data_IF_138066275128
#
_entry.id   IF_138066275128
#
_cell.length_a   1.000
_cell.length_b   1.000
_cell.length_c   1.000
_cell.angle_alpha   90.00
_cell.angle_beta   90.00
_cell.angle_gamma   90.00
#
_symmetry.space_group_name_H-M   'P 1'
#
loop_
_entity.id
_entity.type
_entity.pdbx_description
1 polymer ?
#
# COMPACT_ATOMS: atom_id res chain seq x y z
N UNK A 1 11.52 0.78 4.16
CA UNK A 1 10.82 0.80 2.33
C UNK A 1 12.07 0.47 1.87
N UNK A 2 11.34 -0.15 0.53
CA UNK A 2 11.49 -0.89 -0.42
C UNK A 2 11.99 0.31 -2.09
N UNK A 3 13.23 -0.28 -3.11
CA UNK A 3 13.38 0.60 -4.10
C UNK A 3 13.35 -0.62 -4.46
N UNK A 4 12.59 -0.81 -6.13
CA UNK A 4 12.18 -1.38 -6.75
C UNK A 4 12.69 -1.06 -8.35
N UNK A 5 12.92 -2.02 -9.61
CA UNK A 5 12.48 -1.47 -10.67
C UNK A 5 11.31 -1.17 -11.33
N UNK A 6 11.34 0.13 -12.21
CA UNK A 6 10.08 0.45 -13.02
C UNK A 6 9.32 -0.97 -13.93
N UNK A 7 9.85 -1.87 -13.88
CA UNK A 7 9.60 -3.25 -14.24
C UNK A 7 8.72 -4.24 -13.12
N UNK A 8 8.79 -3.75 -11.98
CA UNK A 8 8.06 -4.30 -10.99
C UNK A 8 6.92 -4.57 -10.85
N UNK A 9 6.16 -5.51 -10.36
CA UNK A 9 4.61 -5.46 -10.21
C UNK A 9 4.45 -5.11 -9.21
N UNK A 10 3.79 -3.52 -8.58
CA UNK A 10 3.72 -3.60 -7.40
C UNK A 10 3.00 -5.17 -5.90
N UNK A 11 1.93 -5.16 -6.55
CA UNK A 11 1.49 -6.56 -5.86
C UNK A 11 2.48 -7.56 -5.46
N UNK A 12 3.67 -7.81 -6.16
CA UNK A 12 4.99 -8.59 -5.41
C UNK A 12 5.48 -7.91 -4.07
N UNK A 13 5.38 -6.51 -4.30
CA UNK A 13 6.16 -6.07 -2.75
C UNK A 13 5.19 -6.09 -1.78
N UNK A 14 3.56 -6.27 -2.01
CA UNK A 14 2.63 -6.25 -0.65
C UNK A 14 3.14 -6.56 0.91
N UNK A 15 3.58 -8.09 0.64
CA UNK A 15 3.99 -8.95 1.86
C UNK A 15 5.10 -8.20 2.73
N UNK A 16 6.01 -7.99 1.41
CA UNK A 16 7.64 -7.22 2.87
C UNK A 16 6.84 -6.40 2.74
N UNK A 17 6.25 -5.63 2.18
CA UNK A 17 6.04 -3.95 3.08
C UNK A 17 5.00 -4.12 4.06
N UNK A 18 4.14 -5.26 4.34
CA UNK A 18 3.52 -5.17 5.34
C UNK A 18 4.03 -5.81 6.70
N UNK A 19 5.25 -6.86 6.06
CA UNK A 19 6.41 -7.43 6.98
C UNK A 19 7.17 -6.09 7.91
N UNK A 20 7.46 -5.37 6.94
CA UNK A 20 8.07 -3.79 7.12
C UNK A 20 7.60 -3.19 8.21
N UNK A 21 6.23 -3.16 8.04
CA UNK A 21 5.24 -2.17 8.56
C UNK A 21 5.43 -2.97 10.51
N UNK A 22 4.99 -4.10 10.22
CA UNK A 22 4.92 -5.16 11.25
C UNK A 22 6.14 -4.47 12.57
N UNK A 23 7.37 -4.57 12.17
CA UNK A 23 8.56 -4.21 12.87
C UNK A 23 8.23 -2.95 13.60
N UNK A 24 7.35 -2.03 13.07
CA UNK A 24 7.14 -0.54 13.46
C UNK A 24 5.46 -1.03 15.01
N UNK A 25 5.02 -1.79 14.62
CA UNK A 25 3.54 -1.93 15.44
C UNK A 25 2.92 -2.96 15.06
N UNK A 26 1.50 -3.57 15.43
CA UNK A 26 0.71 -3.92 15.18
C UNK A 26 -0.16 -3.58 13.80
N UNK A 27 -0.25 -4.65 12.48
CA UNK A 27 -1.05 -4.36 11.65
C UNK A 27 -2.41 -4.63 11.57
N UNK A 28 -3.33 -4.10 11.62
CA UNK A 28 -4.70 -4.75 11.67
C UNK A 28 -5.83 -4.68 10.34
N UNK A 29 -5.08 -3.71 9.50
CA UNK A 29 -5.71 -3.57 7.90
C UNK A 29 -4.75 -2.77 7.52
N UNK A 30 -5.22 -3.29 6.18
CA UNK A 30 -4.23 -2.71 4.74
C UNK A 30 -5.12 -2.07 3.97
N UNK A 31 -4.44 -0.50 3.49
CA UNK A 31 -5.71 -0.03 2.00
C UNK A 31 -4.93 0.08 1.37
N UNK A 32 -5.30 -0.78 0.09
CA UNK A 32 -4.40 -0.94 -1.09
C UNK A 32 -5.91 -0.51 -2.03
N UNK A 33 -4.80 -0.18 -3.47
CA UNK A 33 -5.74 0.16 -5.14
C UNK A 33 -5.63 -1.20 -5.93
N UNK A 34 -6.35 -0.87 -7.13
CA UNK A 34 -6.65 -2.42 -7.25
C UNK A 34 -5.57 -2.93 -8.18
N UNK A 35 -4.25 -2.48 -7.91
CA UNK A 35 -2.74 -2.46 -8.54
C UNK A 35 -2.64 -4.15 -7.15
N UNK A 36 -2.96 -4.01 -6.37
CA UNK A 36 -2.64 -5.06 -5.52
C UNK A 36 -4.22 -6.10 -4.91
N UNK A 37 -5.07 -6.27 -6.03
CA UNK A 37 -6.11 -7.20 -6.41
C UNK A 37 -5.89 -8.39 -6.59
N UNK A 38 -5.03 -9.34 -5.69
CA UNK A 38 -4.34 -10.81 -6.03
C UNK A 38 -5.35 -11.41 -5.25
N UNK A 39 -5.49 -12.78 -5.47
CA UNK A 39 -5.68 -13.72 -4.36
C UNK A 39 -5.11 -14.16 -3.33
N UNK A 40 -3.62 -14.20 -3.55
CA UNK A 40 -2.28 -14.31 -2.47
C UNK A 40 -2.37 -13.00 -1.64
N UNK A 41 -2.31 -11.83 -2.02
CA UNK A 41 -2.44 -10.46 -1.35
C UNK A 41 -3.76 -10.84 -0.15
N UNK A 42 -4.68 -11.28 -0.59
CA UNK A 42 -6.16 -11.69 0.56
C UNK A 42 -6.30 -12.23 0.95
N UNK A 43 -5.33 -13.62 0.87
CA UNK A 43 -5.31 -14.75 1.10
C UNK A 43 -4.06 -14.55 2.33
N UNK A 44 -3.32 -13.52 2.13
CA UNK A 44 -2.15 -13.59 3.22
C UNK A 44 -2.77 -12.52 4.35
N UNK A 45 -3.66 -11.47 3.89
CA UNK A 45 -3.94 -10.69 5.15
C UNK A 45 -5.25 -11.42 5.88
N UNK A 46 -5.84 -12.12 5.30
CA UNK A 46 -7.03 -13.08 6.11
C UNK A 46 -6.85 -13.75 6.57
N UNK A 47 -6.50 -14.99 5.91
CA UNK A 47 -5.93 -16.47 6.36
C UNK A 47 -4.53 -16.29 7.43
N UNK A 48 -3.42 -15.77 6.97
CA UNK A 48 -2.24 -16.24 7.41
C UNK A 48 -1.81 -14.88 8.88
N UNK A 49 -2.82 -13.76 8.63
CA UNK A 49 -1.94 -12.82 9.38
C UNK A 49 -3.55 -11.74 10.23
N UNK A 50 -4.94 -12.50 10.01
CA UNK A 50 -5.59 -11.70 10.88
C UNK A 50 -6.04 -10.08 10.56
N UNK A 51 -5.41 -9.92 9.27
CA UNK A 51 -5.39 -8.86 8.90
C UNK A 51 -6.18 -8.32 8.34
N UNK A 52 -7.49 -6.67 8.20
CA UNK A 52 -8.17 -6.99 7.39
C UNK A 52 -8.03 -6.46 5.81
N UNK A 53 -8.13 -6.68 4.70
CA UNK A 53 -7.53 -6.63 3.41
C UNK A 53 -9.19 -5.63 2.90
N UNK A 54 -8.42 -4.33 3.11
CA UNK A 54 -9.45 -3.16 2.66
C UNK A 54 -8.88 -3.12 0.99
N UNK A 55 -8.69 -3.79 0.32
CA UNK A 55 -7.85 -3.64 -1.48
C UNK A 55 -9.10 -3.17 -2.19
N UNK A 56 -9.19 -2.44 -2.70
CA UNK A 56 -9.64 -1.83 -4.22
C UNK A 56 -9.88 -3.29 -5.52
N UNK A 57 -10.92 -3.57 -5.45
CA UNK A 57 -10.96 -4.99 -6.69
C UNK A 57 -10.81 -4.02 -7.96
N UNK A 58 -10.62 -4.64 -8.98
CA UNK A 58 -10.34 -4.11 -10.32
C UNK A 58 -11.94 -4.69 -10.99
N UNK A 59 -12.30 -3.67 -11.72
CA UNK A 59 -13.43 -3.78 -12.49
C UNK A 59 -14.02 -4.98 -13.20
N UNK A 60 -12.92 -5.59 -14.18
CA UNK A 60 -13.35 -6.87 -14.24
C UNK A 60 -12.79 -8.18 -13.10
N UNK A 61 -12.76 -7.91 -12.09
CA UNK A 61 -12.82 -9.16 -11.05
C UNK A 61 -13.63 -10.18 -10.71
N UNK A 62 -13.50 -11.33 -10.90
CA UNK A 62 -14.44 -11.60 -10.92
C UNK A 62 -14.96 -12.34 -9.51
N UNK A 63 -16.73 -12.54 -9.38
CA UNK A 63 -17.34 -13.06 -8.55
C UNK A 63 -16.90 -14.57 -8.17
N UNK A 64 -16.23 -15.17 -9.20
CA UNK A 64 -16.02 -16.91 -8.84
C UNK A 64 -15.10 -17.18 -8.44
N UNK A 65 -14.38 -16.69 -7.99
CA UNK A 65 -12.72 -16.87 -6.91
C UNK A 65 -12.85 -17.35 -6.20
N UNK A 66 -12.40 -18.75 -5.81
CA UNK A 66 -12.36 -19.54 -4.64
C UNK A 66 -11.71 -18.72 -3.24
N UNK A 67 -10.76 -17.36 -3.18
CA UNK A 67 -10.48 -16.88 -2.81
C UNK A 67 -11.81 -16.31 -1.76
N UNK A 68 -12.13 -16.70 -0.23
CA UNK A 68 -13.22 -16.52 0.63
C UNK A 68 -12.85 -14.96 0.31
N UNK A 69 -11.88 -14.26 1.13
CA UNK A 69 -11.86 -12.79 0.68
C UNK A 69 -12.14 -12.05 -0.19
N UNK A 70 -11.40 -12.07 -0.91
CA UNK A 70 -11.45 -11.44 -2.17
C UNK A 70 -12.80 -11.58 -2.61
N UNK A 71 -13.94 -12.55 -2.56
CA UNK A 71 -14.64 -12.90 -3.46
C UNK A 71 -15.97 -11.79 -2.22
N UNK A 72 -15.57 -12.14 -1.26
CA UNK A 72 -16.68 -10.98 -0.18
C UNK A 72 -16.30 -9.27 -0.56
N UNK A 73 -15.00 -8.84 -0.62
CA UNK A 73 -14.79 -7.75 -1.43
C UNK A 73 -15.49 -7.35 -2.44
N UNK A 74 -14.96 -8.24 -3.37
CA UNK A 74 -15.71 -7.96 -4.95
C UNK A 74 -17.49 -7.57 -4.35
N UNK A 75 -18.16 -8.78 -4.28
CA UNK A 75 -19.48 -8.67 -3.92
C UNK A 75 -19.72 -7.32 -3.34
N UNK A 76 -19.23 -6.75 -2.11
CA UNK A 76 -19.48 -5.87 -1.11
C UNK A 76 -19.21 -4.76 -2.24
N UNK A 77 -18.26 -4.50 -3.22
CA UNK A 77 -18.35 -3.10 -3.69
C UNK A 77 -18.59 -3.33 -4.79
N UNK A 78 -19.59 -4.47 -5.84
CA UNK A 78 -19.91 -4.30 -6.37
C UNK A 78 -21.42 -4.08 -6.07
N UNK A 79 -21.99 -4.62 -4.93
CA UNK A 79 -23.29 -4.06 -4.23
C UNK A 79 -23.34 -2.61 -3.91
N UNK A 80 -22.39 -1.73 -3.17
CA UNK A 80 -22.21 -0.67 -3.02
C UNK A 80 -21.21 -0.30 -2.76
N UNK A 81 -20.50 0.31 -3.71
CA UNK A 81 -18.92 0.76 -2.73
C UNK A 81 -18.54 2.02 -2.07
N UNK A 82 -19.79 2.89 -1.87
CA UNK A 82 -19.62 4.00 -0.44
C UNK A 82 -20.18 3.13 0.10
N UNK A 83 -20.54 2.20 0.25
CA UNK A 83 -20.66 1.70 1.80
C UNK A 83 -19.59 0.63 2.35
N UNK A 84 -19.33 0.14 1.36
CA UNK A 84 -17.88 -0.62 1.32
C UNK A 84 -16.80 0.41 1.98
N UNK A 85 -16.53 1.64 1.40
CA UNK A 85 -15.60 2.56 1.77
C UNK A 85 -15.78 3.13 2.81
N UNK A 86 -16.61 3.23 3.91
CA UNK A 86 -17.25 3.39 5.00
C UNK A 86 -16.68 2.23 5.79
N UNK A 87 -17.20 0.93 5.61
CA UNK A 87 -17.08 -0.17 6.72
C UNK A 87 -15.95 -0.23 6.75
N UNK A 88 -14.95 -0.14 5.76
CA UNK A 88 -13.32 -0.31 5.67
C UNK A 88 -12.59 0.88 6.17
N UNK A 89 -13.24 2.34 5.94
CA UNK A 89 -12.66 3.36 6.23
C UNK A 89 -11.18 3.76 5.05
N UNK A 90 -11.70 3.38 3.91
CA UNK A 90 -11.25 3.63 2.71
C UNK A 90 -10.61 4.74 2.18
N UNK A 91 -11.28 5.50 2.98
CA UNK A 91 -10.75 6.97 2.88
C UNK A 91 -9.93 7.88 3.31
N UNK A 92 -9.36 6.93 4.50
CA UNK A 92 -7.89 6.90 5.03
C UNK A 92 -6.90 7.00 4.28
N UNK A 93 -6.58 6.31 3.10
CA UNK A 93 -5.58 6.27 1.89
C UNK A 93 -5.21 7.50 1.67
N UNK A 94 -6.27 9.03 1.95
CA UNK A 94 -5.80 9.72 1.60
C UNK A 94 -4.55 10.78 2.31
N UNK A 95 -4.26 9.94 3.39
CA UNK A 95 -3.02 10.03 4.08
C UNK A 95 -1.41 9.60 3.68
N UNK A 96 -2.11 9.04 3.11
CA UNK A 96 -0.25 8.39 2.42
C UNK A 96 -0.09 9.22 0.95
N UNK A 97 -1.32 9.76 0.27
CA UNK A 97 -1.28 10.55 -0.95
C UNK A 97 -0.74 11.94 -0.17
N UNK A 98 -1.37 12.30 0.94
CA UNK A 98 -0.45 13.84 1.91
C UNK A 98 0.38 13.33 2.09
N UNK A 99 1.17 12.57 2.57
CA UNK A 99 2.14 11.90 2.99
C UNK A 99 3.75 12.54 1.80
N UNK A 100 2.91 11.34 0.73
CA UNK A 100 3.87 11.81 -0.45
C UNK A 100 3.78 13.02 -1.21
N UNK A 101 3.47 13.27 -0.55
CA UNK A 101 2.51 15.19 -1.61
C UNK A 101 3.40 16.09 -0.91
N UNK A 102 3.58 15.88 0.43
CA UNK A 102 4.53 16.85 1.17
C UNK A 102 5.97 16.26 0.77
N UNK A 103 6.14 15.06 0.87
CA UNK A 103 7.65 14.54 0.87
C UNK A 103 8.01 15.47 -0.92
N UNK A 104 7.75 15.44 -1.61
CA UNK A 104 7.70 15.93 -3.08
C UNK A 104 7.91 16.78 -3.27
N UNK A 105 7.08 17.94 -2.56
CA UNK A 105 7.09 19.59 -2.21
C UNK A 105 8.04 19.86 -1.90
N UNK A 106 8.99 18.78 -0.85
CA UNK A 106 10.44 19.03 0.40
C UNK A 106 11.70 18.77 -0.36
N UNK A 107 11.27 17.93 -1.38
CA UNK A 107 13.00 17.28 -1.62
C UNK A 107 12.55 17.25 -3.44
N UNK A 108 11.20 17.22 -3.88
CA UNK A 108 11.57 17.47 -5.46
C UNK A 108 11.20 16.36 -6.05
N UNK A 109 10.85 16.16 -7.12
CA UNK A 109 10.41 14.76 -7.48
C UNK A 109 11.62 13.59 -8.23
N UNK A 110 12.67 14.72 -8.54
CA UNK A 110 13.43 13.90 -8.79
C UNK A 110 14.92 13.56 -8.16
N UNK A 111 15.89 12.70 -8.06
CA UNK A 111 17.27 12.65 -7.27
C UNK A 111 18.03 12.75 -8.08
N UNK A 112 19.25 13.59 -7.73
CA UNK A 112 20.28 14.39 -8.59
C UNK A 112 21.40 13.47 -9.06
N UNK A 113 21.73 12.22 -8.53
CA UNK A 113 22.42 11.36 -8.45
C UNK A 113 22.53 10.53 -9.50
N UNK A 114 23.00 10.03 -10.97
CA UNK A 114 23.52 9.42 -11.59
C UNK A 114 23.53 7.88 -11.61
N UNK A 115 24.35 7.81 -10.63
CA UNK A 115 25.02 6.34 -10.45
C UNK A 115 23.52 5.86 -9.37
N UNK A 116 22.62 4.38 -10.07
CA UNK A 116 21.74 3.73 -8.99
C UNK A 116 21.94 4.03 -7.59
N UNK A 117 23.18 2.89 -7.16
CA UNK A 117 23.49 3.21 -5.60
C UNK A 117 23.63 4.33 -5.27
N UNK A 118 23.59 5.69 -5.95
CA UNK A 118 23.57 6.43 -4.93
C UNK A 118 22.50 7.27 -5.19
N UNK A 119 21.54 7.08 -6.33
CA UNK A 119 19.87 7.46 -5.83
C UNK A 119 19.43 6.55 -5.33
N UNK A 120 19.52 5.41 -4.67
CA UNK A 120 19.15 4.63 -3.61
C UNK A 120 19.21 5.42 -2.89
N UNK A 121 20.58 6.02 -1.82
CA UNK A 121 20.97 6.52 -0.70
C UNK A 121 20.65 7.75 -0.56
N UNK A 122 20.65 8.55 -1.82
CA UNK A 122 19.90 9.78 -1.91
C UNK A 122 18.30 10.04 -1.24
N UNK A 123 17.82 9.12 -1.72
CA UNK A 123 16.00 8.50 -1.42
C UNK A 123 15.77 8.09 -0.06
N UNK A 124 16.99 7.32 0.59
CA UNK A 124 16.99 6.73 1.67
C UNK A 124 17.47 7.94 2.89
N UNK A 125 18.47 8.63 2.46
CA UNK A 125 18.28 9.54 3.14
C UNK A 125 17.53 10.99 3.30
N UNK A 126 17.13 11.07 2.17
CA UNK A 126 15.52 12.42 2.37
C UNK A 126 14.59 11.72 2.62
N UNK A 127 14.14 10.64 2.88
CA UNK A 127 13.15 9.58 3.86
C UNK A 127 13.36 9.98 5.41
N UNK A 128 14.71 9.07 5.76
CA UNK A 128 15.51 9.30 6.74
C UNK A 128 15.01 11.03 7.39
N UNK A 129 15.41 11.70 6.97
CA UNK A 129 15.37 13.53 6.97
C UNK A 129 13.88 13.98 6.85
N UNK A 130 12.78 13.43 6.43
CA UNK A 130 11.68 13.71 6.51
C UNK A 130 10.92 12.95 7.86
N UNK A 131 11.48 12.10 7.84
CA UNK A 131 11.00 11.39 9.31
C UNK A 131 11.03 11.96 10.08
N UNK A 132 12.15 12.23 10.53
CA UNK A 132 13.06 13.36 11.75
C UNK A 132 12.24 14.96 11.65
N UNK A 133 12.03 15.22 10.66
CA UNK A 133 11.57 16.51 11.11
C UNK A 133 9.44 16.67 11.42
N UNK A 134 9.12 15.40 10.61
CA UNK A 134 7.53 14.59 11.29
C UNK A 134 7.82 14.25 12.84
N UNK A 135 8.78 14.31 13.49
CA UNK A 135 9.01 13.21 14.84
C UNK A 135 9.29 14.68 15.64
N UNK A 136 9.84 15.90 15.00
CA UNK A 136 10.06 17.11 15.79
C UNK A 136 9.25 18.31 16.00
N UNK A 137 8.01 17.37 15.20
CA UNK A 137 6.81 18.88 15.40
C UNK A 137 6.00 18.24 16.57
#
# INVERSE_FOLDING_TARGET
MEITDDKSHDSKHFVSLIEQSKQFGNVTKTLADGAYDTKDNFSYCYYDNEILPAIRTRKNSSITTDCYPRRKSVLAQIYNYDLWKISVSYGERWIVEGVFSAFKRMFGEHVTSHKRENMIHELKMKVCLYNKMIVMQ
#
